data_IF_974551997187
#
_entry.id   IF_974551997187
#
_cell.length_a   1.000
_cell.length_b   1.000
_cell.length_c   1.000
_cell.angle_alpha   90.00
_cell.angle_beta   90.00
_cell.angle_gamma   90.00
#
_symmetry.space_group_name_H-M   'P 1'
#
loop_
_entity.id
_entity.type
_entity.pdbx_description
1 polymer ?
#
# COMPACT_ATOMS: atom_id res chain seq x y z
N UNK A 1 -24.18 -10.26 -12.05
CA UNK A 1 -23.19 -9.40 -11.63
C UNK A 1 -21.88 -9.35 -11.64
N UNK A 2 -21.01 -8.45 -12.65
CA UNK A 2 -19.97 -9.21 -12.92
C UNK A 2 -19.33 -8.57 -11.62
N UNK A 3 -17.95 -9.88 -11.09
CA UNK A 3 -16.79 -9.98 -10.83
C UNK A 3 -16.53 -9.69 -9.14
N UNK A 4 -16.44 -9.85 -7.97
CA UNK A 4 -16.48 -9.15 -6.66
C UNK A 4 -15.21 -8.24 -6.86
N UNK A 5 -15.52 -7.27 -6.87
CA UNK A 5 -14.81 -5.77 -6.78
C UNK A 5 -13.67 -6.30 -5.08
N UNK A 6 -14.52 -6.52 -4.17
CA UNK A 6 -13.87 -6.71 -3.13
C UNK A 6 -12.77 -7.87 -2.84
N UNK A 7 -12.78 -8.61 -4.12
CA UNK A 7 -11.12 -9.15 -4.36
C UNK A 7 -10.23 -8.63 -5.25
N UNK A 8 -10.47 -7.23 -5.76
CA UNK A 8 -9.18 -6.52 -6.27
C UNK A 8 -7.83 -6.44 -5.17
N UNK A 9 -7.11 -6.96 -6.46
CA UNK A 9 -5.49 -7.22 -5.81
C UNK A 9 -4.82 -5.90 -6.21
N UNK A 10 -5.41 -4.81 -6.09
CA UNK A 10 -4.92 -3.76 -6.44
C UNK A 10 -5.17 -2.67 -4.71
N UNK A 11 -3.89 -2.84 -3.56
CA UNK A 11 -3.69 -2.33 -2.63
C UNK A 11 -3.01 -1.05 -2.80
N UNK A 12 -3.33 -0.04 -2.70
CA UNK A 12 -2.56 1.19 -2.36
C UNK A 12 -1.81 1.53 -1.53
N UNK A 13 -0.63 1.20 -1.47
CA UNK A 13 0.32 1.26 -0.25
C UNK A 13 0.88 2.74 0.42
N UNK A 14 0.76 3.70 0.75
CA UNK A 14 1.03 5.41 1.07
C UNK A 14 2.01 5.35 2.27
N UNK A 15 3.48 5.13 2.11
CA UNK A 15 4.40 5.29 3.00
C UNK A 15 4.42 6.16 3.94
N UNK A 16 3.91 6.88 3.60
CA UNK A 16 4.35 8.55 4.56
C UNK A 16 2.49 8.28 5.41
N UNK A 17 1.70 7.72 5.26
CA UNK A 17 0.16 7.75 5.53
C UNK A 17 0.22 6.75 6.88
N UNK A 18 -0.43 6.65 7.94
CA UNK A 18 -0.53 5.88 9.07
C UNK A 18 -1.86 4.97 8.57
N UNK A 19 -2.10 3.33 8.84
CA UNK A 19 -2.84 2.49 8.50
C UNK A 19 -4.51 2.78 8.07
N UNK A 20 -4.49 3.80 9.21
CA UNK A 20 -5.91 4.36 9.33
C UNK A 20 -6.34 5.59 8.01
N UNK A 21 -5.46 5.83 7.76
CA UNK A 21 -5.87 7.13 6.92
C UNK A 21 -4.95 6.86 5.49
N UNK A 22 -4.72 5.22 4.67
CA UNK A 22 -4.38 4.77 3.71
C UNK A 22 -5.99 4.48 3.46
N UNK A 23 -5.86 5.08 1.32
CA UNK A 23 -6.90 4.70 0.82
C UNK A 23 -7.37 3.13 0.76
N UNK A 24 -8.58 3.20 0.47
CA UNK A 24 -9.40 1.75 0.28
C UNK A 24 -10.01 1.46 -0.61
N UNK A 25 -9.36 0.39 -1.64
CA UNK A 25 -10.17 0.80 -3.07
C UNK A 25 -9.17 1.40 -3.91
N UNK A 26 -9.61 1.86 -4.60
CA UNK A 26 -8.97 3.04 -6.02
C UNK A 26 -10.01 4.26 -5.21
N UNK A 27 -9.80 4.31 -4.44
CA UNK A 27 -9.78 6.13 -3.80
C UNK A 27 -8.77 7.11 -3.15
N UNK A 28 -7.50 7.41 -3.98
CA UNK A 28 -6.51 7.77 -3.58
C UNK A 28 -6.73 9.50 -3.33
N UNK A 29 -5.84 10.19 -2.62
CA UNK A 29 -5.94 11.38 -2.31
C UNK A 29 -4.95 12.51 -3.42
N UNK A 30 -5.27 13.04 -4.22
CA UNK A 30 -4.54 13.77 -5.18
C UNK A 30 -3.10 14.08 -4.32
N UNK A 31 -3.03 14.51 -3.05
CA UNK A 31 -1.61 14.23 -2.40
C UNK A 31 -0.63 12.72 -2.32
N UNK A 32 -1.44 11.78 -2.64
CA UNK A 32 -0.94 10.24 -2.56
C UNK A 32 0.13 10.44 -3.52
N UNK A 33 0.54 11.13 -4.48
CA UNK A 33 1.77 11.16 -5.29
C UNK A 33 1.61 9.66 -6.27
N UNK A 34 1.81 10.03 -7.50
CA UNK A 34 1.22 9.30 -9.14
C UNK A 34 1.90 8.26 -9.15
N UNK A 35 3.33 8.05 -8.66
CA UNK A 35 4.17 6.52 -8.67
C UNK A 35 3.47 5.55 -8.11
N UNK A 36 3.18 5.80 -6.86
CA UNK A 36 2.60 4.36 -6.04
C UNK A 36 0.48 4.09 -7.24
N UNK A 37 0.47 5.24 -7.60
CA UNK A 37 -1.05 5.00 -7.82
C UNK A 37 -0.94 4.52 -9.27
N UNK A 38 0.32 4.31 -9.81
CA UNK A 38 -0.12 3.75 -10.73
C UNK A 38 0.55 2.19 -11.28
N UNK A 39 0.39 1.50 -9.99
CA UNK A 39 0.89 -0.04 -10.07
C UNK A 39 -0.21 -0.92 -9.88
N UNK A 40 -1.35 -0.32 -9.80
CA UNK A 40 -2.93 -0.71 -10.30
C UNK A 40 -3.24 -1.37 -12.01
N UNK A 41 -2.96 -0.39 -12.79
CA UNK A 41 -2.71 -0.13 -14.23
C UNK A 41 -1.80 -1.17 -14.73
N UNK A 42 -0.35 -1.45 -14.50
CA UNK A 42 0.87 -1.90 -14.96
C UNK A 42 0.20 -3.19 -14.18
N UNK A 43 -0.27 -4.07 -13.37
CA UNK A 43 -0.43 -5.04 -13.03
C UNK A 43 -1.96 -5.75 -14.08
N UNK A 44 -2.35 -4.42 -14.14
CA UNK A 44 -3.56 -4.97 -15.04
C UNK A 44 -3.49 -4.87 -16.82
N UNK A 45 -2.15 -4.63 -16.78
CA UNK A 45 -1.62 -4.44 -18.35
C UNK A 45 -2.59 -3.06 -19.24
N UNK A 46 -2.83 -2.04 -18.84
CA UNK A 46 -3.88 -1.71 -19.38
C UNK A 46 -3.20 -0.48 -19.95
N UNK A 47 -1.96 -0.28 -19.72
CA UNK A 47 -1.21 1.10 -19.94
C UNK A 47 -0.82 0.81 -21.77
N UNK A 48 -1.07 1.76 -22.54
CA UNK A 48 -0.67 1.92 -24.09
C UNK A 48 1.05 1.44 -24.23
N UNK A 49 2.08 1.96 -23.23
CA UNK A 49 3.37 1.88 -22.93
C UNK A 49 3.63 1.34 -21.63
N UNK A 50 4.27 0.21 -22.23
CA UNK A 50 5.03 0.53 -20.76
C UNK A 50 6.37 0.47 -19.88
N UNK A 51 6.41 1.33 -18.95
CA UNK A 51 7.63 1.84 -18.56
C UNK A 51 8.37 0.94 -17.66
N UNK A 52 9.60 1.37 -17.43
CA UNK A 52 10.52 0.56 -16.68
C UNK A 52 10.35 1.47 -14.97
N UNK A 53 9.67 0.92 -13.69
CA UNK A 53 9.46 0.55 -12.81
C UNK A 53 10.26 0.11 -11.72
N UNK A 54 11.19 0.39 -10.89
CA UNK A 54 12.04 0.05 -10.05
C UNK A 54 10.61 0.20 -8.51
N UNK A 55 9.97 -1.54 -8.14
CA UNK A 55 9.55 -1.29 -7.09
C UNK A 55 9.81 -1.76 -5.98
N UNK A 56 11.31 -1.56 -5.43
CA UNK A 56 11.94 -2.10 -4.53
C UNK A 56 11.90 -0.35 -3.63
N UNK A 57 13.27 -0.39 -2.84
CA UNK A 57 13.71 0.72 -2.19
C UNK A 57 14.10 2.15 -3.10
N UNK A 58 13.47 2.76 -2.33
CA UNK A 58 13.40 4.18 -3.18
C UNK A 58 15.29 5.36 -2.85
N UNK A 59 15.38 5.96 -3.74
CA UNK A 59 16.59 6.63 -3.55
C UNK A 59 16.54 7.36 -2.33
N UNK A 60 15.37 8.02 -1.76
CA UNK A 60 15.18 9.00 -0.05
C UNK A 60 14.98 8.11 1.16
N UNK A 61 14.86 8.95 1.91
CA UNK A 61 14.79 8.36 3.04
C UNK A 61 13.24 9.41 3.76
N UNK A 62 12.60 7.97 4.43
CA UNK A 62 11.00 9.03 4.86
C UNK A 62 11.44 9.96 6.24
N UNK A 63 10.73 11.12 6.26
CA UNK A 63 10.73 11.71 7.57
C UNK A 63 10.49 11.35 8.73
N UNK A 64 11.14 11.68 10.03
CA UNK A 64 11.42 11.25 11.12
C UNK A 64 9.74 11.13 11.68
N UNK A 65 9.11 10.05 12.10
CA UNK A 65 8.18 9.63 12.43
C UNK A 65 7.47 8.86 11.73
N UNK A 66 7.70 8.53 10.52
CA UNK A 66 7.03 8.02 9.32
C UNK A 66 6.81 6.26 9.80
N UNK A 67 5.08 6.44 9.62
CA UNK A 67 4.61 4.98 10.54
C UNK A 67 5.13 3.73 9.80
N UNK A 68 6.12 3.34 8.57
CA UNK A 68 5.96 2.33 8.21
C UNK A 68 7.90 1.92 8.14
N UNK A 69 8.84 2.94 7.85
CA UNK A 69 10.06 2.80 8.22
C UNK A 69 10.78 3.76 7.80
N UNK A 70 11.57 4.06 8.44
CA UNK A 70 13.01 5.46 8.00
C UNK A 70 13.19 5.10 6.54
N UNK A 71 13.54 4.39 5.95
CA UNK A 71 13.45 3.77 4.71
C UNK A 71 12.42 3.85 4.07
N UNK A 72 12.17 4.01 2.47
CA UNK A 72 11.40 4.67 1.59
C UNK A 72 11.33 3.22 0.67
N UNK A 73 10.30 2.67 0.99
CA UNK A 73 9.71 1.69 0.06
C UNK A 73 8.63 1.63 -0.56
N UNK A 74 8.66 1.23 -2.06
CA UNK A 74 7.41 1.86 -3.16
C UNK A 74 6.46 0.64 -2.34
N UNK A 75 5.96 -0.23 -1.97
CA UNK A 75 5.68 -1.58 -1.77
C UNK A 75 5.55 -2.12 -0.15
N UNK A 76 3.97 -2.35 0.04
CA UNK A 76 4.67 -3.27 1.41
C UNK A 76 5.36 -3.93 1.70
N UNK A 77 4.81 -5.24 0.69
CA UNK A 77 5.49 -6.51 0.89
C UNK A 77 7.58 -5.95 0.53
N UNK A 78 8.04 -5.15 0.62
CA UNK A 78 9.21 -5.06 0.80
C UNK A 78 9.85 -4.43 1.75
N UNK A 79 9.00 -4.19 2.97
CA UNK A 79 9.51 -3.59 3.79
C UNK A 79 10.23 -5.24 4.82
N UNK A 80 10.61 -4.76 5.45
CA UNK A 80 11.01 -5.39 6.66
C UNK A 80 10.23 -6.10 7.52
N UNK A 81 10.29 -7.19 7.91
CA UNK A 81 9.22 -7.94 8.82
C UNK A 81 8.94 -7.20 9.89
N UNK A 82 9.86 -6.03 10.74
CA UNK A 82 9.87 -5.70 12.10
C UNK A 82 9.03 -4.37 11.32
N UNK A 83 8.85 -3.70 10.16
CA UNK A 83 7.81 -2.80 10.29
C UNK A 83 6.60 -2.96 9.52
N UNK A 84 6.75 -4.28 9.14
CA UNK A 84 5.25 -5.07 8.73
C UNK A 84 4.37 -5.25 10.13
N UNK A 85 3.02 -4.95 9.86
CA UNK A 85 1.86 -5.41 10.44
C UNK A 85 1.40 -6.95 10.95
N UNK A 86 1.55 -6.74 12.37
CA UNK A 86 0.97 -8.25 13.25
C UNK A 86 -0.70 -8.35 13.22
N UNK A 87 -0.85 -9.75 12.87
CA UNK A 87 -2.27 -10.28 13.18
C UNK A 87 -2.86 -10.16 14.61
N UNK A 88 -3.81 -10.57 14.91
CA UNK A 88 -4.40 -10.90 16.37
C UNK A 88 -3.89 -12.16 16.60
N UNK A 89 -3.00 -13.10 16.10
CA UNK A 89 -2.61 -14.41 16.71
C UNK A 89 -0.59 -13.79 16.46
N UNK A 90 -0.24 -12.59 16.51
CA UNK A 90 1.01 -12.48 15.96
C UNK A 90 1.85 -12.44 15.14
N UNK A 91 1.51 -13.12 14.19
CA UNK A 91 2.46 -13.52 13.25
C UNK A 91 2.02 -12.31 12.18
N UNK A 92 2.97 -12.06 11.30
CA UNK A 92 3.48 -11.13 10.03
C UNK A 92 2.47 -11.16 9.21
N UNK A 93 1.83 -10.02 9.07
CA UNK A 93 0.52 -9.80 7.40
C UNK A 93 1.45 -9.56 6.14
N UNK A 94 1.77 -10.82 5.54
CA UNK A 94 2.78 -10.51 4.31
C UNK A 94 2.59 -9.37 3.02
N UNK A 95 0.59 -9.13 2.84
CA UNK A 95 0.32 -8.43 2.06
C UNK A 95 -0.59 -7.25 2.57
N UNK A 96 -0.87 -6.12 2.26
CA UNK A 96 -1.54 -5.32 3.15
C UNK A 96 -2.95 -5.57 2.29
N UNK A 97 -3.86 -5.43 2.90
CA UNK A 97 -5.14 -5.93 1.83
C UNK A 97 -6.04 -5.00 2.44
N UNK A 98 -7.24 -4.76 1.64
CA UNK A 98 -8.31 -3.81 2.13
C UNK A 98 -8.76 -4.08 3.44
N UNK A 99 -9.27 -5.01 3.79
CA UNK A 99 -9.54 -6.30 4.64
C UNK A 99 -9.25 -5.29 6.00
N UNK A 100 -7.68 -5.87 6.10
CA UNK A 100 -6.76 -4.95 7.08
C UNK A 100 -6.86 -3.27 7.69
N UNK A 101 -6.99 -2.78 6.22
CA UNK A 101 -7.23 -1.27 6.55
C UNK A 101 -8.98 -0.88 7.00
N UNK A 102 -9.95 -1.58 7.03
CA UNK A 102 -10.95 -1.65 7.41
C UNK A 102 -11.10 -2.11 8.22
N UNK A 103 -10.52 -2.84 8.94
CA UNK A 103 -10.69 -3.78 10.32
C UNK A 103 -10.42 -2.31 11.55
N UNK A 104 -9.01 -1.29 11.16
CA UNK A 104 -8.34 -0.85 11.85
C UNK A 104 -8.98 0.65 11.71
N UNK A 105 -9.59 0.73 10.36
CA UNK A 105 -10.58 2.46 10.54
C UNK A 105 -11.63 2.00 11.58
N UNK A 106 -12.64 1.01 11.47
CA UNK A 106 -13.70 0.33 12.32
C UNK A 106 -13.22 0.83 13.65
N UNK A 107 -11.81 0.05 14.37
CA UNK A 107 -11.58 0.31 15.62
C UNK A 107 -10.98 1.43 15.70
N UNK A 108 -10.83 2.94 15.40
CA UNK A 108 -10.44 3.85 15.70
C UNK A 108 -11.51 4.77 15.52
N UNK A 109 -12.88 4.67 15.16
CA UNK A 109 -14.05 5.47 14.87
C UNK A 109 -15.04 5.16 16.31
#
# INVERSE_FOLDING_TARGET
MPADYHQLKFVLFIRWKPLDKQPIGWDPDFSDGVRLNVYPFVQAEVLRRQFNVKWGKDRGKNPSGSPWSPERWNRYEGLDDEWKLKDEKGKVVPHLTNEVKRKKRVTVG
#
